data_IF_109340572792
#
_entry.id   IF_109340572792
#
_cell.length_a   1.000
_cell.length_b   1.000
_cell.length_c   1.000
_cell.angle_alpha   90.00
_cell.angle_beta   90.00
_cell.angle_gamma   90.00
#
_symmetry.space_group_name_H-M   'P 1'
#
loop_
_entity.id
_entity.type
_entity.pdbx_description
1 polymer ?
#
# COMPACT_ATOMS: atom_id res chain seq x y z
N UNK A 1 -4.81 3.88 -3.09
CA UNK A 1 -3.82 3.11 -1.92
C UNK A 1 -2.79 4.13 -1.17
N UNK A 2 -2.22 4.98 -2.05
CA UNK A 2 -1.46 5.81 -1.37
C UNK A 2 -2.27 7.45 -0.80
N UNK A 3 -3.24 7.58 -1.54
CA UNK A 3 -3.83 9.08 -1.12
C UNK A 3 -4.84 8.74 0.37
N UNK A 4 -5.23 7.08 0.23
CA UNK A 4 -6.43 6.80 1.31
C UNK A 4 -5.24 6.78 3.18
N UNK A 5 -3.91 6.27 2.62
CA UNK A 5 -3.05 6.64 3.56
C UNK A 5 -2.30 7.93 4.15
N UNK A 6 -2.41 8.81 3.33
CA UNK A 6 -2.05 10.27 3.30
C UNK A 6 -3.49 11.20 3.96
N UNK A 7 -4.70 10.54 3.40
CA UNK A 7 -5.75 11.22 4.00
C UNK A 7 -5.77 10.70 5.59
N UNK A 8 -5.77 9.07 5.76
CA UNK A 8 -5.56 8.67 7.48
C UNK A 8 -4.27 9.36 8.28
N UNK A 9 -3.58 9.84 7.45
CA UNK A 9 -2.19 10.30 8.48
C UNK A 9 -2.79 12.12 8.66
N UNK A 10 -3.52 12.68 7.60
CA UNK A 10 -3.95 14.14 7.96
C UNK A 10 -4.82 13.81 9.18
N UNK A 11 -5.76 12.94 9.13
CA UNK A 11 -6.85 12.64 10.10
C UNK A 11 -6.54 12.35 11.57
N UNK A 12 -4.80 11.84 11.20
CA UNK A 12 -4.35 11.68 12.72
C UNK A 12 -3.37 12.95 13.21
N UNK A 13 -3.41 14.10 12.18
CA UNK A 13 -2.29 15.22 12.77
C UNK A 13 -1.33 14.74 12.56
N UNK A 14 -0.59 13.92 11.58
CA UNK A 14 0.87 13.75 11.09
C UNK A 14 0.78 14.39 9.57
N UNK A 15 1.91 14.67 9.48
CA UNK A 15 2.66 15.78 8.70
C UNK A 15 2.74 14.47 7.62
N UNK A 16 2.21 14.84 6.15
CA UNK A 16 2.05 14.05 4.94
C UNK A 16 2.40 14.53 3.65
N UNK A 17 2.85 13.38 2.72
CA UNK A 17 3.50 13.97 1.44
C UNK A 17 3.41 12.71 0.59
N UNK A 18 2.37 13.12 -0.93
CA UNK A 18 1.96 12.58 -1.62
C UNK A 18 2.33 12.87 -3.31
N UNK A 19 3.64 11.93 -3.60
CA UNK A 19 3.97 12.42 -5.06
C UNK A 19 3.79 11.09 -6.17
N UNK A 20 2.43 11.18 -7.16
CA UNK A 20 2.37 10.41 -7.58
C UNK A 20 3.16 10.27 -8.73
N UNK A 21 3.98 9.19 -9.76
CA UNK A 21 4.37 9.32 -10.79
C UNK A 21 3.89 8.61 -11.85
N UNK A 22 3.87 8.89 -12.91
CA UNK A 22 3.22 7.93 -14.08
C UNK A 22 4.06 8.23 -15.34
N UNK A 23 4.12 7.08 -16.12
CA UNK A 23 4.50 6.93 -16.73
C UNK A 23 3.63 7.81 -18.02
N UNK A 24 4.61 8.26 -19.86
CA UNK A 24 3.75 8.67 -20.88
C UNK A 24 2.88 7.94 -21.14
N UNK A 25 2.63 6.46 -20.46
CA UNK A 25 1.79 5.47 -21.84
C UNK A 25 0.19 5.53 -21.14
N UNK A 26 -0.10 5.51 -22.45
CA UNK A 26 -1.73 5.91 -22.21
C UNK A 26 -2.97 4.58 -21.70
N UNK A 27 -2.32 3.86 -21.71
CA UNK A 27 -2.50 2.25 -21.06
C UNK A 27 -1.25 1.26 -20.63
N UNK A 28 -1.27 0.86 -19.52
CA UNK A 28 -0.63 -0.02 -19.15
C UNK A 28 0.96 0.53 -18.80
N UNK A 29 0.86 1.56 -18.79
CA UNK A 29 2.53 2.26 -18.14
C UNK A 29 2.61 2.01 -16.46
N UNK A 30 3.92 1.92 -16.23
CA UNK A 30 4.11 1.96 -14.51
C UNK A 30 3.63 3.01 -14.05
N UNK A 31 2.83 3.24 -12.83
CA UNK A 31 2.24 3.54 -11.74
C UNK A 31 3.10 3.91 -10.43
N UNK A 32 3.82 4.44 -10.00
CA UNK A 32 3.97 4.23 -8.07
C UNK A 32 3.55 5.62 -8.11
N UNK A 33 3.64 5.60 -6.63
CA UNK A 33 3.80 6.95 -5.91
C UNK A 33 4.61 6.71 -4.90
N UNK A 34 5.19 7.54 -4.30
CA UNK A 34 5.83 7.95 -2.91
C UNK A 34 5.25 8.31 -1.96
N UNK A 35 5.01 8.24 -0.63
CA UNK A 35 3.73 8.64 0.13
C UNK A 35 4.94 8.35 1.69
N UNK A 36 4.93 9.87 2.38
CA UNK A 36 5.58 10.05 3.43
C UNK A 36 4.35 9.85 4.67
N UNK A 37 4.27 9.53 5.71
CA UNK A 37 3.49 9.95 7.16
C UNK A 37 4.91 10.01 7.93
N UNK A 38 4.58 11.25 8.65
CA UNK A 38 5.49 11.39 10.24
C UNK A 38 4.96 12.54 10.79
N UNK A 39 5.68 12.23 12.08
CA UNK A 39 5.09 13.30 13.25
C UNK A 39 5.72 14.63 12.92
N UNK A 40 7.11 14.78 12.28
CA UNK A 40 7.95 15.59 12.00
C UNK A 40 7.25 15.90 10.46
N UNK A 41 7.82 17.72 10.21
CA UNK A 41 7.19 18.13 9.08
C UNK A 41 8.57 17.35 7.97
N UNK A 42 7.60 17.08 6.76
CA UNK A 42 8.13 16.27 5.67
C UNK A 42 9.26 17.78 5.05
N UNK A 43 10.56 17.33 5.21
CA UNK A 43 11.44 17.94 4.14
C UNK A 43 11.69 18.06 2.82
N UNK A 44 11.26 17.02 2.17
CA UNK A 44 11.10 16.83 0.81
C UNK A 44 10.61 15.64 0.57
N UNK A 45 9.32 15.72 -0.52
CA UNK A 45 8.46 14.39 -1.22
C UNK A 45 9.07 13.50 -2.06
N UNK A 46 10.76 13.48 -2.11
CA UNK A 46 11.19 12.39 -2.89
C UNK A 46 11.39 11.64 -1.76
N UNK A 47 11.57 10.09 -2.35
CA UNK A 47 12.05 9.07 -1.85
C UNK A 47 12.66 8.40 -2.66
N UNK A 48 14.37 8.61 -2.41
CA UNK A 48 15.30 7.49 -2.81
C UNK A 48 16.12 6.87 -1.88
N UNK A 49 16.43 5.80 -2.04
CA UNK A 49 17.37 4.72 -1.32
C UNK A 49 16.86 5.19 0.40
N UNK A 50 15.76 5.47 0.51
CA UNK A 50 15.43 6.13 2.13
C UNK A 50 14.10 5.49 2.12
N UNK A 51 13.65 4.54 1.46
CA UNK A 51 11.98 4.20 1.63
C UNK A 51 12.26 2.93 2.92
N UNK A 52 11.27 2.96 3.54
CA UNK A 52 11.36 1.99 4.78
C UNK A 52 10.53 0.90 4.31
N UNK A 53 9.46 1.22 3.36
CA UNK A 53 8.25 0.04 2.86
C UNK A 53 7.89 0.15 1.26
N UNK A 54 8.26 -0.71 0.70
CA UNK A 54 7.61 -0.98 -0.97
C UNK A 54 6.53 -1.75 -0.81
N UNK A 55 5.80 -1.47 -1.63
CA UNK A 55 4.02 -2.17 -2.08
C UNK A 55 4.36 -2.76 -3.15
N UNK A 56 4.61 -3.56 -3.46
CA UNK A 56 4.87 -3.93 -4.92
C UNK A 56 3.62 -4.99 -5.84
N UNK A 57 3.17 -4.09 -6.63
CA UNK A 57 1.85 -5.01 -7.27
C UNK A 57 2.26 -5.45 -8.86
N UNK A 58 3.48 -4.87 -9.26
CA UNK A 58 3.71 -6.20 -10.50
C UNK A 58 5.05 -6.27 -10.54
N UNK A 59 5.56 -7.25 -11.54
CA UNK A 59 7.19 -7.42 -11.51
C UNK A 59 8.35 -6.47 -11.39
N UNK A 60 7.87 -5.63 -12.67
CA UNK A 60 8.69 -4.18 -13.06
C UNK A 60 9.14 -3.64 -11.96
N UNK A 61 7.93 -3.33 -10.92
CA UNK A 61 7.91 -2.49 -10.00
C UNK A 61 8.91 -2.64 -8.89
N UNK A 62 9.47 -4.76 -8.33
CA UNK A 62 10.09 -4.73 -7.78
C UNK A 62 11.30 -4.54 -8.10
N UNK A 63 12.18 -5.35 -9.22
CA UNK A 63 12.90 -4.49 -9.77
C UNK A 63 13.69 -3.27 -10.18
N UNK A 64 12.56 -2.58 -10.27
CA UNK A 64 12.90 -0.42 -9.86
C UNK A 64 13.31 -0.34 -8.49
N UNK A 65 11.89 -0.57 -7.76
CA UNK A 65 12.55 0.29 -6.45
C UNK A 65 12.82 -0.39 -5.35
N UNK A 66 13.26 -1.72 -5.69
CA UNK A 66 13.95 -2.46 -4.53
C UNK A 66 15.23 -1.79 -4.04
N UNK A 67 15.91 -1.02 -4.51
CA UNK A 67 17.35 -0.54 -4.36
C UNK A 67 16.51 0.87 -3.48
N UNK A 68 15.49 1.33 -3.89
CA UNK A 68 15.30 2.20 -2.90
C UNK A 68 14.69 1.85 -1.41
N UNK A 69 14.58 0.61 -1.35
CA UNK A 69 14.50 0.11 0.58
C UNK A 69 15.97 0.65 1.28
N UNK A 70 15.69 0.64 2.48
CA UNK A 70 16.45 0.94 3.54
C UNK A 70 16.66 -0.81 3.94
N UNK A 71 18.01 -0.99 4.56
CA UNK A 71 17.90 -2.12 5.30
C UNK A 71 16.97 -2.65 6.62
N UNK A 72 16.30 -3.79 6.36
CA UNK A 72 15.49 -4.18 7.22
C UNK A 72 13.89 -3.86 7.04
N UNK A 73 14.13 -3.12 5.94
CA UNK A 73 12.85 -2.42 5.18
C UNK A 73 12.24 -3.48 5.02
N UNK A 74 10.37 -3.28 4.74
CA UNK A 74 9.67 -4.11 4.09
C UNK A 74 9.16 -4.20 3.08
N UNK A 75 9.29 -5.36 2.44
CA UNK A 75 9.14 -5.28 1.04
C UNK A 75 8.04 -6.32 0.74
N UNK A 76 6.55 -5.49 0.57
CA UNK A 76 5.38 -6.25 0.55
C UNK A 76 4.99 -6.88 -0.89
N UNK A 77 5.22 -7.88 -1.39
CA UNK A 77 4.35 -8.53 -2.71
C UNK A 77 3.26 -8.95 -3.10
N UNK A 78 2.99 -8.74 -4.19
CA UNK A 78 1.44 -9.42 -4.63
C UNK A 78 2.09 -11.05 -5.00
N UNK A 79 1.75 -11.93 -4.48
CA UNK A 79 2.10 -13.15 -4.76
C UNK A 79 1.23 -14.09 -5.93
N UNK A 80 0.46 -12.82 -6.43
CA UNK A 80 -0.41 -13.48 -7.13
C UNK A 80 -0.20 -13.34 -8.43
N UNK A 81 0.92 -11.82 -8.89
CA UNK A 81 1.42 -11.85 -9.97
C UNK A 81 2.75 -11.56 -10.14
N UNK A 82 3.53 -11.81 -8.98
CA UNK A 82 5.11 -11.56 -8.92
C UNK A 82 5.15 -13.55 -8.37
N UNK A 83 6.22 -13.69 -9.14
CA UNK A 83 6.72 -15.05 -8.47
C UNK A 83 8.10 -15.18 -7.83
N UNK A 84 8.69 -13.93 -8.34
CA UNK A 84 10.42 -13.64 -7.82
C UNK A 84 10.25 -13.35 -6.46
N UNK A 85 11.61 -13.51 -6.03
CA UNK A 85 12.17 -13.00 -4.54
C UNK A 85 12.69 -11.52 -4.88
N UNK A 86 12.60 -10.63 -3.89
CA UNK A 86 13.39 -9.88 -3.38
C UNK A 86 15.47 -10.32 -3.84
N UNK A 87 16.51 -9.71 -4.76
CA UNK A 87 17.66 -9.94 -5.06
C UNK A 87 18.45 -9.73 -3.71
N UNK A 88 17.66 -8.78 -3.01
CA UNK A 88 18.56 -8.08 -1.49
C UNK A 88 18.28 -9.34 -0.59
N UNK A 89 19.15 -10.04 0.54
CA UNK A 89 18.96 -10.50 1.55
C UNK A 89 18.45 -10.05 2.82
N UNK A 90 18.92 -8.45 2.82
CA UNK A 90 18.85 -7.53 4.08
C UNK A 90 17.31 -6.57 3.73
N UNK A 91 16.51 -7.38 3.23
CA UNK A 91 15.11 -6.87 3.29
C UNK A 91 14.15 -7.99 4.03
N UNK A 92 12.78 -7.30 5.07
CA UNK A 92 11.49 -8.35 5.26
C UNK A 92 10.50 -8.60 4.09
N UNK A 93 11.23 -9.84 3.35
CA UNK A 93 9.92 -9.59 2.77
C UNK A 93 8.57 -10.64 2.92
N UNK A 94 7.21 -9.78 2.56
CA UNK A 94 6.00 -10.58 2.65
C UNK A 94 5.49 -10.38 1.47
N UNK A 95 4.63 -12.06 1.27
CA UNK A 95 4.24 -12.59 -0.07
C UNK A 95 2.73 -12.75 0.67
N UNK A 96 1.61 -11.77 -0.10
CA UNK A 96 -0.29 -11.89 0.37
C UNK A 96 -0.55 -11.80 -1.53
N UNK A 97 -1.27 -13.08 -1.26
CA UNK A 97 -2.39 -13.35 -2.39
C UNK A 97 -2.94 -12.52 -2.32
N UNK A 98 -3.31 -10.85 -2.85
CA UNK A 98 -3.67 -9.89 -2.98
C UNK A 98 -5.14 -10.23 -4.03
N UNK A 99 -4.99 -10.53 -5.02
CA UNK A 99 -5.87 -11.34 -5.95
C UNK A 99 -7.20 -12.00 -6.26
N UNK A 100 -6.48 -13.36 -5.29
CA UNK A 100 -6.97 -14.23 -4.76
C UNK A 100 -7.82 -13.92 -3.77
N UNK A 101 -7.50 -13.27 -2.57
CA UNK A 101 -8.27 -12.66 -1.04
C UNK A 101 -9.45 -11.98 -2.15
N UNK A 102 -9.14 -10.76 -2.68
CA UNK A 102 -9.95 -10.07 -3.78
C UNK A 102 -10.54 -10.50 -4.55
N UNK A 103 -11.04 -11.73 -5.68
CA UNK A 103 -11.47 -12.72 -5.90
C UNK A 103 -12.18 -13.55 -4.71
N UNK A 104 -12.11 -14.26 -3.81
CA UNK A 104 -12.60 -14.74 -2.84
C UNK A 104 -13.99 -13.67 -2.41
N UNK A 105 -13.76 -12.58 -2.13
CA UNK A 105 -14.11 -11.52 -1.48
C UNK A 105 -15.69 -11.30 -2.87
N UNK A 106 -15.42 -11.65 -3.94
CA UNK A 106 -16.24 -11.45 -5.34
C UNK A 106 -15.86 -9.66 -5.70
N UNK A 107 -14.66 -9.43 -5.34
CA UNK A 107 -14.44 -7.86 -6.20
C UNK A 107 -12.96 -7.97 -6.36
N UNK A 108 -13.02 -8.00 -7.58
CA UNK A 108 -11.23 -7.83 -7.44
C UNK A 108 -10.66 -6.50 -7.39
N UNK A 109 -11.55 -5.54 -7.42
CA UNK A 109 -11.21 -3.92 -7.06
C UNK A 109 -10.58 -3.79 -5.66
N UNK A 110 -10.78 -4.53 -5.07
CA UNK A 110 -10.54 -4.21 -3.42
C UNK A 110 -8.93 -5.22 -2.95
N UNK A 111 -8.40 -5.49 -4.45
CA UNK A 111 -7.02 -6.17 -4.34
C UNK A 111 -6.12 -4.90 -3.36
N UNK A 112 -6.08 -3.23 -4.49
CA UNK A 112 -5.40 -2.95 -3.50
C UNK A 112 -5.39 -2.42 -1.95
N UNK A 113 -6.91 -2.85 -1.40
CA UNK A 113 -7.22 -2.76 -0.16
C UNK A 113 -6.66 -3.74 0.70
N UNK A 114 -6.31 -4.89 0.35
CA UNK A 114 -5.81 -6.14 0.63
C UNK A 114 -4.44 -5.94 1.30
N UNK A 115 -3.62 -5.32 0.13
CA UNK A 115 -2.38 -4.64 0.14
C UNK A 115 -2.26 -3.52 1.46
N UNK A 116 -3.33 -2.73 1.53
CA UNK A 116 -2.74 -1.70 2.51
C UNK A 116 -3.30 -1.81 3.84
N UNK A 117 -4.19 -2.98 3.90
CA UNK A 117 -4.62 -3.82 5.50
C UNK A 117 -2.87 -4.38 6.40
N UNK A 118 -1.95 -4.87 5.04
CA UNK A 118 -1.00 -6.08 5.35
C UNK A 118 0.05 -4.89 5.43
N UNK A 119 0.14 -3.67 4.44
CA UNK A 119 1.40 -2.35 5.14
C UNK A 119 1.09 -1.61 6.12
N UNK A 120 -0.57 -1.77 6.26
CA UNK A 120 -0.60 -0.79 7.99
C UNK A 120 -0.41 -2.13 9.14
N UNK A 121 -0.76 -2.98 8.95
CA UNK A 121 -0.50 -4.00 10.37
C UNK A 121 1.44 -4.19 10.32
N UNK A 122 1.44 -4.27 9.35
CA UNK A 122 3.13 -4.51 9.52
C UNK A 122 4.24 -3.19 9.70
N UNK A 123 3.50 -2.28 9.86
CA UNK A 123 4.09 -0.55 9.79
C UNK A 123 3.68 0.03 10.75
N UNK A 124 2.29 -0.08 11.32
CA UNK A 124 1.24 1.08 12.37
C UNK A 124 1.53 2.16 12.10
N UNK A 125 1.51 2.36 10.58
CA UNK A 125 1.89 4.00 10.34
C UNK A 125 1.00 4.92 10.62
N UNK A 126 -0.67 4.42 10.72
CA UNK A 126 -1.97 4.92 10.89
C UNK A 126 -2.74 3.89 11.37
N UNK A 127 -3.74 4.03 12.07
CA UNK A 127 -4.46 3.88 12.46
C UNK A 127 -5.57 2.86 11.58
N UNK A 128 -6.22 1.46 11.63
CA UNK A 128 -7.30 0.74 10.85
C UNK A 128 -8.16 1.73 10.92
N UNK A 129 -8.94 2.53 11.45
CA UNK A 129 -9.99 3.59 11.70
C UNK A 129 -10.20 5.07 10.90
N UNK A 130 -8.57 5.30 11.00
CA UNK A 130 -8.67 6.56 9.80
C UNK A 130 -8.88 6.20 8.51
N UNK A 131 -8.09 5.12 8.24
CA UNK A 131 -8.44 4.42 6.60
C UNK A 131 -9.51 4.05 6.49
N UNK A 132 -10.61 3.52 7.38
CA UNK A 132 -11.74 3.32 7.30
C UNK A 132 -12.62 4.80 6.66
N UNK A 133 -12.01 5.69 8.28
CA UNK A 133 -12.82 7.43 7.44
C UNK A 133 -12.34 7.65 5.94
N UNK A 134 -10.96 7.75 6.03
CA UNK A 134 -10.81 8.35 4.85
C UNK A 134 -11.57 7.50 3.74
N UNK A 135 -11.57 6.42 3.65
CA UNK A 135 -12.56 5.79 2.63
C UNK A 135 -13.82 5.82 2.74
N UNK A 136 -14.69 5.95 3.33
CA UNK A 136 -15.90 6.71 3.72
C UNK A 136 -16.00 7.84 2.97
N UNK A 137 -15.08 8.91 3.09
CA UNK A 137 -15.17 10.04 2.91
C UNK A 137 -15.06 10.40 1.33
N UNK A 138 -14.23 9.11 0.87
CA UNK A 138 -13.85 8.88 -0.84
C UNK A 138 -14.74 8.28 -1.77
N UNK A 139 -15.34 7.12 -1.03
CA UNK A 139 -16.48 6.70 -1.60
C UNK A 139 -17.45 7.63 -1.83
N UNK A 140 -17.88 8.25 -0.77
CA UNK A 140 -19.24 8.87 -1.04
C UNK A 140 -20.61 8.33 -0.48
N UNK A 141 -21.83 8.88 -0.27
CA UNK A 141 -22.93 8.54 -0.07
C UNK A 141 -23.48 6.48 -0.82
N UNK A 142 -23.32 7.51 -1.92
CA UNK A 142 -23.53 6.69 -3.57
C UNK A 142 -23.28 4.88 -3.38
N UNK A 143 -21.67 5.23 -2.76
CA UNK A 143 -20.99 3.94 -2.65
C UNK A 143 -21.04 2.96 -1.04
N UNK A 144 -21.56 3.73 -0.13
CA UNK A 144 -21.57 3.39 1.04
C UNK A 144 -21.53 1.57 1.23
N UNK A 145 -22.75 1.14 -0.04
CA UNK A 145 -22.34 -0.25 0.09
C UNK A 145 -21.55 -1.03 -0.21
N UNK A 146 -20.02 -0.26 -0.27
CA UNK A 146 -19.05 -1.21 -0.62
C UNK A 146 -18.17 -0.89 0.77
N UNK A 147 -18.20 -0.56 1.52
CA UNK A 147 -17.53 -0.28 2.90
C UNK A 147 -17.33 -1.16 3.86
N UNK A 148 -18.12 -2.53 3.86
CA UNK A 148 -18.09 -3.74 4.33
C UNK A 148 -17.38 -4.10 3.63
N UNK A 149 -17.18 -4.67 2.26
CA UNK A 149 -16.30 -5.35 1.62
C UNK A 149 -14.84 -4.95 1.37
N UNK A 150 -14.53 -3.07 1.66
CA UNK A 150 -13.38 -3.09 1.44
C UNK A 150 -12.64 -3.01 2.85
N UNK A 151 -13.40 -3.10 4.12
CA UNK A 151 -13.05 -3.42 5.69
C UNK A 151 -12.52 -5.01 5.62
N UNK A 152 -13.74 -6.02 5.15
CA UNK A 152 -13.32 -7.08 5.27
C UNK A 152 -12.15 -7.41 4.52
N UNK A 153 -11.74 -6.79 3.34
CA UNK A 153 -10.51 -6.71 2.74
C UNK A 153 -9.31 -6.68 3.17
N UNK A 154 -9.45 -5.31 3.46
CA UNK A 154 -8.06 -4.56 4.54
C UNK A 154 -7.62 -5.76 5.66
N UNK A 155 -9.22 -6.38 6.26
CA UNK A 155 -8.91 -6.75 7.60
C UNK A 155 -8.08 -8.23 7.09
N UNK A 156 -8.49 -9.01 5.83
CA UNK A 156 -8.17 -10.25 5.50
C UNK A 156 -6.39 -10.02 5.06
N UNK A 157 -6.36 -8.87 4.48
CA UNK A 157 -4.77 -8.48 3.88
C UNK A 157 -3.79 -8.02 5.69
N UNK A 158 -4.14 -7.53 6.68
CA UNK A 158 -3.49 -7.62 7.83
C UNK A 158 -3.49 -9.01 8.28
N UNK A 159 -4.44 -9.68 8.47
CA UNK A 159 -4.34 -11.42 8.96
C UNK A 159 -3.01 -12.01 7.99
N UNK A 160 -3.04 -11.37 6.44
CA UNK A 160 -2.12 -12.50 5.60
C UNK A 160 -0.76 -12.48 6.13
N UNK A 161 -0.46 -11.51 6.87
CA UNK A 161 1.18 -10.96 6.80
C UNK A 161 1.46 -11.62 8.81
N UNK A 162 0.31 -11.44 9.20
CA UNK A 162 0.14 -11.93 10.53
C UNK A 162 0.96 -13.63 10.88
N UNK A 163 2.03 -13.83 11.86
CA UNK A 163 2.53 -15.13 12.27
C UNK A 163 1.30 -16.20 12.99
#
# INVERSE_FOLDING_TARGET
MGQLLTAAGMNEGKNVSWLPSYGPEMRGGTANCAVMVDEKPVGSPIVSHNATSIVVMNQPSLIKFEEDLVPQGICLINSSLISSKPAREDVRAYYVASNEIAAELGNSRVANIVMLGALVELTGCVKKESIMGALAERLGPSKAHLMDINEKAFDLGAQAVRA
#
